data_IF_757324730108
#
_entry.id   IF_757324730108
#
_cell.length_a   1.000
_cell.length_b   1.000
_cell.length_c   1.000
_cell.angle_alpha   90.00
_cell.angle_beta   90.00
_cell.angle_gamma   90.00
#
_symmetry.space_group_name_H-M   'P 1'
#
loop_
_entity.id
_entity.type
_entity.pdbx_description
1 polymer ?
#
# COMPACT_ATOMS: atom_id res chain seq x y z
N UNK A 1 51.53 9.36 17.47
CA UNK A 1 51.16 9.54 17.32
C UNK A 1 50.23 8.95 17.85
N UNK A 2 49.54 9.32 17.34
CA UNK A 2 48.24 8.84 16.94
C UNK A 2 47.48 8.31 16.63
N UNK A 3 48.02 8.79 15.65
CA UNK A 3 47.30 7.48 15.10
C UNK A 3 46.69 6.49 15.03
N UNK A 4 47.18 6.17 16.57
CA UNK A 4 46.42 5.04 17.17
C UNK A 4 45.03 5.65 17.34
N UNK A 5 44.71 6.86 17.71
CA UNK A 5 43.47 7.31 18.07
C UNK A 5 42.39 6.78 17.01
N UNK A 6 42.89 6.85 15.96
CA UNK A 6 42.63 7.18 14.76
C UNK A 6 42.13 6.14 14.43
N UNK A 7 42.74 5.22 14.00
CA UNK A 7 42.73 3.66 13.80
C UNK A 7 41.69 2.85 14.31
N UNK A 8 41.73 3.24 15.70
CA UNK A 8 40.05 3.04 16.81
C UNK A 8 39.04 3.34 16.54
N UNK A 9 39.27 4.59 16.17
CA UNK A 9 37.52 4.71 15.67
C UNK A 9 37.33 5.43 14.33
N UNK A 10 36.91 4.72 13.66
CA UNK A 10 36.38 5.21 12.40
C UNK A 10 35.51 6.54 12.52
N UNK A 11 36.38 7.88 11.59
CA UNK A 11 35.48 8.77 11.67
C UNK A 11 34.05 9.03 11.14
N UNK A 12 33.09 9.81 11.59
CA UNK A 12 32.33 9.72 10.77
C UNK A 12 32.02 10.20 9.80
N UNK A 13 32.99 11.02 9.44
CA UNK A 13 33.02 11.45 7.84
C UNK A 13 33.30 10.54 6.72
N UNK A 14 33.90 9.38 7.31
CA UNK A 14 34.11 8.37 6.30
C UNK A 14 32.97 7.49 6.58
N UNK A 15 31.97 7.53 7.57
CA UNK A 15 30.82 6.89 7.28
C UNK A 15 29.32 7.48 6.53
N UNK A 16 29.89 8.82 6.25
CA UNK A 16 28.42 9.09 5.97
C UNK A 16 28.13 9.36 4.15
N UNK A 17 28.74 8.94 3.73
CA UNK A 17 28.78 8.07 2.43
C UNK A 17 28.02 6.88 2.18
N UNK A 18 28.62 5.53 2.69
CA UNK A 18 27.70 4.62 3.16
C UNK A 18 26.69 5.40 3.66
N UNK A 19 26.19 5.81 4.74
CA UNK A 19 25.20 6.06 5.07
C UNK A 19 23.73 7.19 4.62
N UNK A 20 24.60 7.89 3.37
CA UNK A 20 23.43 8.71 2.53
C UNK A 20 23.14 8.16 1.53
N UNK A 21 23.95 6.85 1.11
CA UNK A 21 23.93 5.59 0.22
C UNK A 21 22.04 4.83 1.03
N UNK A 22 22.58 4.98 2.08
CA UNK A 22 21.70 3.79 2.55
C UNK A 22 20.38 4.49 2.85
N UNK A 23 20.27 5.80 3.18
CA UNK A 23 19.08 6.82 3.18
C UNK A 23 18.71 6.93 2.07
N UNK A 24 19.12 7.39 0.84
CA UNK A 24 18.21 7.35 -0.64
C UNK A 24 17.74 6.09 -0.65
N UNK A 25 18.71 4.71 -0.27
CA UNK A 25 17.76 3.71 -0.54
C UNK A 25 16.37 3.27 0.46
N UNK A 26 16.61 3.69 1.69
CA UNK A 26 15.24 3.74 2.53
C UNK A 26 13.99 4.63 1.66
N UNK A 27 14.84 5.64 1.43
CA UNK A 27 13.79 6.96 1.07
C UNK A 27 12.81 6.11 -0.40
N UNK A 28 13.82 5.62 -1.14
CA UNK A 28 13.51 5.02 -2.43
C UNK A 28 12.13 3.74 -2.34
N UNK A 29 12.73 2.93 -1.52
CA UNK A 29 12.02 2.06 -0.99
C UNK A 29 10.63 2.20 -0.36
N UNK A 30 11.04 3.19 0.43
CA UNK A 30 9.49 4.13 1.12
C UNK A 30 8.42 4.55 -0.19
N UNK A 31 9.38 5.18 -0.76
CA UNK A 31 7.89 5.70 -1.89
C UNK A 31 7.34 4.85 -2.86
N UNK A 32 8.35 3.86 -2.96
CA UNK A 32 7.78 2.50 -3.70
C UNK A 32 6.33 1.94 -2.88
N UNK A 33 6.93 1.77 -1.66
CA UNK A 33 5.53 1.30 -0.95
C UNK A 33 4.42 1.96 -1.04
N UNK A 34 4.96 3.60 -0.79
CA UNK A 34 3.38 4.40 -0.75
C UNK A 34 2.53 4.02 -1.90
N UNK A 35 3.60 4.11 -3.00
CA UNK A 35 3.07 3.59 -4.58
C UNK A 35 2.22 2.85 -4.73
N UNK A 36 2.96 1.58 -4.37
CA UNK A 36 2.03 0.68 -4.18
C UNK A 36 0.30 0.49 -3.37
N UNK A 37 1.00 0.79 -2.87
CA UNK A 37 -0.49 1.18 -1.16
C UNK A 37 -1.35 1.89 -1.72
N UNK A 38 -1.54 2.88 -2.76
CA UNK A 38 -1.74 3.87 -3.53
C UNK A 38 -2.73 3.28 -4.62
N UNK A 39 -1.73 2.27 -5.34
CA UNK A 39 -2.20 1.95 -6.14
C UNK A 39 -2.83 0.44 -6.28
N UNK A 40 -2.95 -0.45 -4.93
CA UNK A 40 -3.87 -1.42 -4.39
C UNK A 40 -5.11 -0.58 -3.44
N UNK A 41 -4.96 0.35 -3.35
CA UNK A 41 -6.53 1.23 -2.18
C UNK A 41 -6.94 1.74 -4.06
N UNK A 42 -7.01 2.11 -4.91
CA UNK A 42 -7.18 2.22 -5.92
C UNK A 42 -8.60 1.06 -6.75
N UNK A 43 -7.17 0.02 -7.01
CA UNK A 43 -7.73 -1.74 -7.09
C UNK A 43 -8.77 -1.80 -6.52
N UNK A 44 -8.42 -1.35 -5.73
CA UNK A 44 -9.83 -1.97 -4.19
C UNK A 44 -10.89 -1.10 -4.42
N UNK A 45 -11.05 -0.22 -4.77
CA UNK A 45 -12.36 0.93 -5.02
C UNK A 45 -12.64 0.28 -6.25
N UNK A 46 -12.37 0.02 -7.23
CA UNK A 46 -12.79 -0.73 -8.16
C UNK A 46 -13.72 -1.06 -8.31
N UNK A 47 -12.62 -2.48 -7.56
CA UNK A 47 -13.63 -3.94 -7.34
C UNK A 47 -14.94 -3.83 -6.39
N UNK A 48 -15.08 -2.61 -5.75
CA UNK A 48 -15.69 -2.48 -4.55
C UNK A 48 -16.99 -1.58 -5.75
N UNK A 49 -16.67 -0.73 -6.42
CA UNK A 49 -17.24 -0.41 -7.53
C UNK A 49 -18.21 -1.20 -8.21
N UNK A 50 -17.47 -2.18 -9.05
CA UNK A 50 -17.44 -3.49 -9.77
C UNK A 50 -18.84 -4.31 -8.83
N UNK A 51 -18.70 -4.43 -7.76
CA UNK A 51 -19.25 -5.10 -7.25
C UNK A 51 -21.07 -4.68 -6.81
N UNK A 52 -20.87 -3.51 -6.54
CA UNK A 52 -22.01 -2.64 -6.26
C UNK A 52 -23.08 -2.25 -7.99
N UNK A 53 -22.32 -2.17 -9.16
CA UNK A 53 -23.22 -2.69 -9.71
C UNK A 53 -23.34 -3.88 -10.24
N UNK A 54 -22.64 -4.95 -9.75
CA UNK A 54 -22.98 -6.42 -9.90
C UNK A 54 -24.46 -6.72 -8.88
N UNK A 55 -24.57 -6.02 -7.91
CA UNK A 55 -25.29 -6.00 -6.91
C UNK A 55 -26.81 -5.29 -7.22
N UNK A 56 -26.79 -4.03 -7.92
CA UNK A 56 -27.72 -3.55 -8.32
C UNK A 56 -28.19 -4.80 -9.65
N UNK A 57 -27.64 -4.40 -10.42
CA UNK A 57 -28.22 -5.97 -11.79
C UNK A 57 -28.98 -6.97 -10.71
N UNK A 58 -28.12 -7.85 -9.83
CA UNK A 58 -28.64 -8.76 -9.22
C UNK A 58 -30.85 -8.74 -8.56
N UNK A 59 -30.24 -7.50 -8.04
CA UNK A 59 -31.54 -7.31 -7.65
C UNK A 59 -32.49 -6.41 -8.75
N UNK A 60 -32.10 -6.07 -9.46
CA UNK A 60 -33.22 -5.43 -10.45
C UNK A 60 -33.66 -7.08 -11.55
N UNK A 61 -32.64 -7.97 -11.62
CA UNK A 61 -33.06 -9.28 -12.03
C UNK A 61 -34.07 -10.15 -11.15
N UNK A 62 -33.68 -10.43 -9.71
CA UNK A 62 -34.30 -10.91 -8.81
C UNK A 62 -36.48 -9.91 -8.78
N UNK A 63 -36.06 -9.04 -9.05
CA UNK A 63 -37.44 -8.56 -8.43
C UNK A 63 -38.31 -8.48 -10.01
N UNK A 64 -37.32 -8.54 -11.48
CA UNK A 64 -38.02 -8.93 -12.90
C UNK A 64 -38.86 -10.24 -12.93
N UNK A 65 -38.00 -11.43 -12.27
CA UNK A 65 -38.35 -13.00 -12.00
C UNK A 65 -39.32 -13.53 -10.95
N UNK A 66 -39.65 -12.20 -10.10
CA UNK A 66 -40.63 -11.93 -8.80
C UNK A 66 -39.55 -13.30 -7.65
N UNK A 67 -39.11 -12.80 -7.52
CA UNK A 67 -37.88 -13.79 -6.81
C UNK A 67 -37.57 -12.90 -5.59
N UNK A 68 -37.43 -13.81 -4.55
CA UNK A 68 -36.85 -13.05 -3.17
C UNK A 68 -35.59 -12.04 -3.75
N UNK A 69 -36.15 -10.62 -3.24
CA UNK A 69 -34.88 -9.82 -3.59
C UNK A 69 -33.53 -9.96 -2.23
N UNK A 70 -32.18 -10.70 -2.55
CA UNK A 70 -31.62 -10.68 -1.25
C UNK A 70 -30.30 -9.52 -1.69
N UNK A 71 -29.56 -8.95 -0.59
CA UNK A 71 -28.74 -7.80 -0.98
C UNK A 71 -27.40 -8.40 -0.52
N UNK A 72 -26.72 -8.88 -1.73
CA UNK A 72 -25.23 -9.29 -1.73
C UNK A 72 -24.65 -8.42 -0.70
N UNK A 73 -24.06 -9.07 0.37
CA UNK A 73 -22.65 -8.55 1.11
C UNK A 73 -21.68 -8.67 0.47
N UNK A 74 -21.71 -6.86 1.00
CA UNK A 74 -20.42 -6.27 0.16
C UNK A 74 -19.43 -5.93 1.23
N UNK A 75 -18.12 -6.52 0.79
CA UNK A 75 -16.82 -6.81 1.59
C UNK A 75 -16.74 -5.30 2.32
N UNK A 76 -16.67 -4.92 3.98
CA UNK A 76 -16.34 -4.12 4.93
C UNK A 76 -15.02 -3.03 4.18
N UNK A 77 -14.58 -1.86 3.99
CA UNK A 77 -13.47 -1.30 4.03
C UNK A 77 -12.97 -1.75 5.27
N UNK A 78 -11.49 -2.08 5.50
CA UNK A 78 -10.53 -2.29 6.06
C UNK A 78 -10.54 -0.88 6.91
N UNK A 79 -10.50 -1.55 8.28
CA UNK A 79 -11.25 -0.48 9.43
C UNK A 79 -9.78 0.54 9.26
N UNK A 80 -9.89 1.54 9.42
CA UNK A 80 -8.55 2.21 9.22
C UNK A 80 -8.48 2.45 10.62
#
# INVERSE_FOLDING_TARGET
MRADAMTDAIPIETKLPPLRRKLAELKQEWETGQRRLAALEAQRQDIRDTLLRIAGAIQVMQELLGEAVEEPSLPRPAAG
#
